data_IF_959499307902
#
_entry.id   IF_959499307902
#
_cell.length_a   1.000
_cell.length_b   1.000
_cell.length_c   1.000
_cell.angle_alpha   90.00
_cell.angle_beta   90.00
_cell.angle_gamma   90.00
#
_symmetry.space_group_name_H-M   'P 1'
#
loop_
_entity.id
_entity.type
_entity.pdbx_description
1 polymer ?
#
# COMPACT_ATOMS: atom_id res chain seq x y z
N UNK A 1 -4.93 28.05 -12.64
CA UNK A 1 -3.81 26.81 -13.60
C UNK A 1 -2.32 26.49 -13.19
N UNK A 2 -1.80 26.09 -12.39
CA UNK A 2 -0.64 26.07 -12.47
C UNK A 2 0.90 25.57 -13.77
N UNK A 3 1.64 26.38 -13.15
CA UNK A 3 2.42 26.73 -14.67
C UNK A 3 3.74 25.62 -14.56
N UNK A 4 4.48 25.02 -15.31
CA UNK A 4 5.35 23.50 -15.37
C UNK A 4 6.61 24.37 -14.15
N UNK A 5 7.14 25.82 -14.44
CA UNK A 5 7.85 26.55 -13.57
C UNK A 5 7.91 26.36 -12.24
N UNK A 6 6.35 26.28 -11.88
CA UNK A 6 6.02 26.34 -10.37
C UNK A 6 6.06 24.89 -9.80
N UNK A 7 5.90 23.59 -10.42
CA UNK A 7 5.92 22.30 -10.41
C UNK A 7 7.60 21.90 -10.10
N UNK A 8 8.35 22.54 -11.62
CA UNK A 8 9.64 22.17 -10.64
C UNK A 8 10.87 22.35 -9.78
N UNK A 9 10.03 23.54 -9.42
CA UNK A 9 10.51 23.71 -7.72
C UNK A 9 10.15 23.00 -7.02
N UNK A 10 8.94 22.44 -7.00
CA UNK A 10 9.45 21.38 -6.11
C UNK A 10 9.87 19.56 -6.25
N UNK A 11 10.92 19.21 -7.36
CA UNK A 11 11.87 18.71 -7.36
C UNK A 11 12.93 19.12 -6.94
N UNK A 12 12.93 18.67 -5.62
CA UNK A 12 14.14 18.57 -4.73
C UNK A 12 15.59 17.87 -5.54
N UNK A 13 15.54 16.43 -5.75
CA UNK A 13 16.70 15.43 -6.90
C UNK A 13 16.16 15.67 -8.12
N UNK A 14 16.76 16.47 -9.08
CA UNK A 14 16.78 16.06 -10.38
C UNK A 14 17.46 14.57 -11.11
N UNK A 15 16.61 13.86 -11.47
CA UNK A 15 16.85 11.82 -11.47
C UNK A 15 15.95 11.83 -12.76
N UNK A 16 16.90 10.68 -13.37
CA UNK A 16 16.20 10.03 -14.89
C UNK A 16 15.24 9.45 -14.29
N UNK A 17 14.52 8.84 -14.32
CA UNK A 17 13.02 7.60 -13.97
C UNK A 17 13.79 6.44 -14.80
N UNK A 18 14.33 6.23 -14.60
CA UNK A 18 15.08 4.80 -14.88
C UNK A 18 15.61 3.62 -13.31
N UNK A 19 15.44 2.59 -13.88
CA UNK A 19 15.75 1.35 -13.21
C UNK A 19 16.80 1.16 -12.07
N UNK A 20 18.08 2.17 -12.15
CA UNK A 20 19.09 2.14 -11.44
C UNK A 20 19.00 3.28 -10.35
N UNK A 21 17.83 4.24 -10.85
CA UNK A 21 17.75 5.52 -9.92
C UNK A 21 16.62 5.30 -8.92
N UNK A 22 15.41 4.48 -9.62
CA UNK A 22 14.39 4.03 -9.10
C UNK A 22 14.72 2.97 -7.77
N UNK A 23 15.77 1.57 -8.26
CA UNK A 23 16.27 0.74 -7.06
C UNK A 23 17.49 1.47 -6.13
N UNK A 24 18.09 2.67 -6.29
CA UNK A 24 18.87 3.05 -5.09
C UNK A 24 17.71 3.98 -4.14
N UNK A 25 16.43 4.94 -5.16
CA UNK A 25 15.27 5.39 -3.88
C UNK A 25 14.90 3.82 -3.24
N UNK A 26 14.72 3.08 -3.83
CA UNK A 26 14.19 1.67 -2.86
C UNK A 26 14.62 1.50 -1.26
N UNK A 27 15.74 1.82 -1.26
CA UNK A 27 16.70 1.64 -0.22
C UNK A 27 16.73 2.44 0.45
N UNK A 28 16.98 3.84 0.17
CA UNK A 28 17.75 4.93 0.80
C UNK A 28 16.42 6.45 0.44
N UNK A 29 15.36 5.34 1.15
CA UNK A 29 13.98 6.27 2.02
C UNK A 29 13.77 7.54 1.66
N UNK A 30 12.95 8.28 0.82
CA UNK A 30 12.35 9.93 0.73
C UNK A 30 11.58 10.04 0.92
N UNK A 31 10.80 10.44 2.30
CA UNK A 31 9.80 10.56 1.86
C UNK A 31 9.11 12.09 2.44
N UNK A 32 10.21 12.92 2.36
CA UNK A 32 9.78 14.41 2.30
C UNK A 32 10.23 14.78 0.79
N UNK A 33 10.87 14.99 0.29
CA UNK A 33 11.15 15.55 -0.91
C UNK A 33 11.37 14.56 -2.38
N UNK A 34 10.61 15.68 -2.88
CA UNK A 34 10.24 14.76 -4.66
C UNK A 34 11.95 14.99 -5.18
N UNK A 35 11.77 13.78 -5.77
CA UNK A 35 12.61 13.59 -6.99
C UNK A 35 11.71 13.81 -8.08
N UNK A 36 12.57 14.00 -9.06
CA UNK A 36 11.87 13.70 -10.72
C UNK A 36 12.60 13.93 -12.09
N UNK A 37 11.68 13.84 -12.81
CA UNK A 37 12.86 14.14 -14.44
C UNK A 37 11.97 15.23 -14.81
N UNK A 38 12.96 15.97 -15.02
CA UNK A 38 12.42 17.32 -15.83
C UNK A 38 12.22 17.33 -17.68
N UNK A 39 11.75 17.31 -18.18
CA UNK A 39 11.59 17.38 -20.08
C UNK A 39 10.85 18.50 -20.35
N UNK A 40 10.88 18.24 -22.02
CA UNK A 40 10.18 19.56 -22.56
C UNK A 40 8.71 20.15 -22.06
N UNK A 41 7.58 18.65 -22.03
CA UNK A 41 5.84 18.98 -22.35
C UNK A 41 5.68 17.80 -20.88
N UNK A 42 6.60 17.69 -20.22
CA UNK A 42 6.46 16.52 -19.21
C UNK A 42 7.34 16.19 -18.00
N UNK A 43 6.69 15.98 -16.87
CA UNK A 43 7.60 16.04 -15.69
C UNK A 43 7.11 14.49 -15.17
N UNK A 44 7.78 13.94 -14.89
CA UNK A 44 8.05 12.58 -13.94
C UNK A 44 8.41 13.31 -12.53
N UNK A 45 7.38 12.67 -11.58
CA UNK A 45 7.68 13.30 -10.15
C UNK A 45 7.49 12.20 -9.50
N UNK A 46 8.29 11.74 -8.38
CA UNK A 46 7.82 10.75 -7.38
C UNK A 46 8.51 11.33 -5.97
N UNK A 47 8.12 10.28 -5.38
CA UNK A 47 8.47 10.37 -4.06
C UNK A 47 8.15 8.86 -3.29
N UNK A 48 8.93 8.19 -2.65
CA UNK A 48 9.03 6.77 -1.73
C UNK A 48 8.24 6.87 -0.23
N UNK A 49 7.39 6.34 -0.29
CA UNK A 49 6.80 6.18 1.25
C UNK A 49 7.37 5.15 2.10
N UNK A 50 7.34 4.86 3.10
CA UNK A 50 7.93 3.56 4.00
C UNK A 50 7.28 2.21 4.20
N UNK A 51 5.75 2.67 3.60
CA UNK A 51 5.07 1.26 3.19
C UNK A 51 5.07 1.04 2.33
N UNK A 52 5.63 1.78 0.98
CA UNK A 52 5.51 1.24 -0.46
C UNK A 52 6.80 1.16 -0.74
N UNK A 53 7.71 1.37 -0.27
CA UNK A 53 9.23 1.41 -0.31
C UNK A 53 9.83 1.13 -1.91
N UNK A 54 9.74 0.28 -2.66
CA UNK A 54 10.00 0.58 -4.04
C UNK A 54 8.90 0.48 -5.07
N UNK A 55 7.38 0.47 -4.43
CA UNK A 55 6.33 0.29 -5.25
C UNK A 55 5.58 1.34 -5.85
N UNK A 56 6.08 2.67 -5.19
CA UNK A 56 5.78 4.23 -4.95
C UNK A 56 5.21 4.03 -6.59
N UNK A 57 4.23 5.00 -6.75
CA UNK A 57 4.03 5.90 -7.71
C UNK A 57 4.98 6.48 -8.56
N UNK A 58 4.83 7.21 -9.80
CA UNK A 58 5.54 8.11 -10.52
C UNK A 58 4.78 8.53 -10.91
N UNK A 59 4.49 10.03 -10.81
CA UNK A 59 3.41 10.46 -11.55
C UNK A 59 3.48 11.57 -12.73
N UNK A 60 2.98 11.18 -13.97
CA UNK A 60 3.36 12.22 -15.14
C UNK A 60 2.42 13.20 -15.58
N UNK A 61 3.03 14.58 -15.05
CA UNK A 61 2.45 15.29 -15.92
C UNK A 61 2.33 16.29 -16.28
N UNK A 62 1.80 16.46 -17.63
CA UNK A 62 1.75 16.74 -19.07
C UNK A 62 1.14 18.00 -19.07
N UNK A 63 2.04 19.13 -19.67
CA UNK A 63 1.61 20.48 -19.86
C UNK A 63 1.25 21.16 -21.53
N UNK A 64 0.29 22.05 -21.46
CA UNK A 64 -0.02 22.14 -22.83
C UNK A 64 1.18 23.51 -23.79
N UNK A 65 0.83 23.68 -24.40
CA UNK A 65 1.73 24.52 -25.61
C UNK A 65 1.75 25.92 -24.48
N UNK A 66 1.58 26.48 -23.52
CA UNK A 66 1.22 27.37 -22.34
C UNK A 66 2.00 27.22 -21.48
N UNK A 67 2.32 25.87 -21.60
CA UNK A 67 3.07 25.56 -20.31
C UNK A 67 2.08 25.07 -18.97
N UNK A 68 1.29 25.09 -19.14
CA UNK A 68 0.08 24.67 -17.73
C UNK A 68 -0.36 23.32 -18.31
N UNK A 69 -0.43 23.08 -16.36
CA UNK A 69 -0.34 21.52 -16.44
C UNK A 69 -2.36 21.04 -16.63
N UNK A 70 -1.89 20.25 -17.96
CA UNK A 70 -3.08 20.06 -18.14
C UNK A 70 -3.61 18.24 -17.69
N UNK A 71 -2.69 17.72 -17.13
CA UNK A 71 -3.05 16.22 -16.67
C UNK A 71 -2.25 15.56 -15.77
N UNK A 72 -2.42 14.63 -14.71
CA UNK A 72 -1.69 13.76 -14.26
C UNK A 72 -2.33 12.57 -14.04
N UNK A 73 -0.90 11.66 -14.79
CA UNK A 73 -0.90 9.94 -14.73
C UNK A 73 -0.42 9.56 -13.97
N UNK A 74 -0.99 8.61 -12.98
CA UNK A 74 -0.05 8.03 -12.25
C UNK A 74 0.74 5.94 -12.90
N UNK A 75 1.83 5.94 -12.59
CA UNK A 75 2.64 4.87 -13.36
C UNK A 75 3.32 4.05 -12.39
N UNK A 76 3.18 2.86 -12.56
CA UNK A 76 4.65 2.18 -11.95
C UNK A 76 5.77 2.62 -11.99
N UNK A 77 6.42 2.85 -11.01
CA UNK A 77 8.12 2.93 -11.32
C UNK A 77 9.16 1.69 -11.65
N UNK A 78 9.92 1.78 -12.64
CA UNK A 78 10.70 0.84 -13.29
C UNK A 78 10.87 -0.16 -12.30
N UNK A 79 11.40 0.14 -11.08
CA UNK A 79 11.83 -0.71 -10.06
C UNK A 79 11.17 -1.97 -9.86
N UNK A 80 9.30 -1.52 -9.55
CA UNK A 80 8.21 -2.32 -9.32
C UNK A 80 7.88 -2.80 -10.69
N UNK A 81 7.85 -2.83 -11.78
CA UNK A 81 8.14 -3.35 -12.89
C UNK A 81 9.19 -4.58 -12.64
N UNK A 82 10.22 -4.41 -12.31
CA UNK A 82 11.61 -5.48 -12.68
C UNK A 82 10.85 -6.37 -11.37
N UNK A 83 10.59 -6.11 -9.91
CA UNK A 83 10.65 -6.77 -8.88
C UNK A 83 9.10 -8.17 -9.33
N UNK A 84 8.35 -7.09 -9.96
CA UNK A 84 6.93 -8.56 -10.64
C UNK A 84 7.79 -9.80 -11.25
N UNK A 85 8.47 -9.52 -12.29
CA UNK A 85 9.15 -10.47 -13.05
C UNK A 85 9.86 -10.88 -11.91
N UNK A 86 10.81 -10.80 -11.65
CA UNK A 86 11.58 -11.49 -10.04
C UNK A 86 10.97 -12.50 -9.44
N UNK A 87 9.80 -11.69 -8.87
CA UNK A 87 9.36 -12.61 -8.11
C UNK A 87 8.44 -13.75 -8.76
N UNK A 88 8.03 -13.86 -10.32
CA UNK A 88 7.37 -14.49 -10.77
C UNK A 88 8.07 -15.88 -11.05
N UNK A 89 9.76 -15.41 -11.41
CA UNK A 89 10.34 -16.70 -11.43
C UNK A 89 11.30 -17.42 -10.23
N UNK A 90 11.02 -16.28 -9.30
CA UNK A 90 11.52 -16.95 -7.84
C UNK A 90 10.52 -17.64 -7.37
N UNK A 91 8.63 -17.82 -7.47
CA UNK A 91 8.06 -18.72 -7.14
C UNK A 91 8.19 -19.90 -8.34
N UNK A 92 8.76 -19.77 -9.68
CA UNK A 92 8.54 -20.90 -10.18
C UNK A 92 9.82 -21.57 -9.55
N UNK A 93 10.96 -21.16 -9.13
CA UNK A 93 12.14 -21.73 -8.59
C UNK A 93 11.46 -22.00 -7.27
N UNK A 94 10.69 -21.84 -6.32
CA UNK A 94 10.53 -22.40 -5.26
C UNK A 94 9.94 -23.66 -5.08
N UNK A 95 8.53 -23.80 -6.26
CA UNK A 95 7.86 -24.72 -6.54
C UNK A 95 8.81 -25.85 -7.48
N UNK A 96 10.11 -25.89 -7.99
CA UNK A 96 10.37 -26.87 -8.46
C UNK A 96 11.62 -27.53 -7.07
N UNK A 97 11.57 -26.47 -6.76
CA UNK A 97 12.54 -26.78 -4.96
C UNK A 97 11.75 -27.41 -4.48
N UNK A 98 10.62 -27.66 -4.37
CA UNK A 98 9.44 -28.14 -3.52
C UNK A 98 9.62 -29.58 -4.27
N UNK A 99 9.36 -29.66 -5.71
CA UNK A 99 9.22 -31.29 -6.15
C UNK A 99 10.40 -32.00 -5.86
N UNK A 100 11.97 -31.66 -6.03
CA UNK A 100 12.97 -31.96 -5.81
C UNK A 100 13.19 -32.62 -4.15
N UNK A 101 12.82 -31.94 -3.62
CA UNK A 101 13.19 -32.44 -2.18
C UNK A 101 11.92 -33.14 -1.13
N UNK A 102 10.50 -32.76 -1.27
CA UNK A 102 9.34 -33.43 -0.32
C UNK A 102 9.00 -34.53 -1.43
N UNK A 103 8.63 -35.57 -0.27
CA UNK A 103 7.89 -36.70 0.15
C UNK A 103 6.41 -36.05 -1.03
N UNK A 104 6.01 -37.07 -1.35
CA UNK A 104 4.00 -36.68 -2.38
C UNK A 104 3.14 -36.36 -1.23
N UNK A 105 3.25 -36.83 -0.21
CA UNK A 105 2.49 -36.04 0.91
C UNK A 105 2.71 -34.75 0.94
N UNK A 106 4.20 -33.88 1.16
CA UNK A 106 4.75 -32.99 1.56
C UNK A 106 4.03 -31.83 0.25
N UNK A 107 4.40 -32.19 -1.31
CA UNK A 107 3.98 -31.66 -2.54
C UNK A 107 2.60 -31.53 -2.56
N UNK A 108 1.87 -32.41 -1.92
CA UNK A 108 0.24 -31.94 -2.21
C UNK A 108 -0.23 -30.73 -0.87
N UNK A 109 0.61 -31.10 0.44
CA UNK A 109 0.38 -29.80 0.80
C UNK A 109 0.65 -28.65 0.87
N UNK A 110 2.07 -28.43 0.45
CA UNK A 110 2.86 -27.15 -0.58
C UNK A 110 1.86 -26.41 -1.61
N UNK A 111 1.37 -27.72 -2.25
CA UNK A 111 0.91 -26.98 -3.84
C UNK A 111 -0.64 -26.47 -3.08
N UNK A 112 -1.02 -27.04 -1.68
CA UNK A 112 -2.18 -26.12 -1.31
C UNK A 112 -2.44 -25.07 -0.28
N UNK A 113 -1.54 -25.21 0.31
CA UNK A 113 -0.83 -23.95 1.66
C UNK A 113 0.00 -22.50 1.34
N UNK A 114 0.91 -23.16 0.01
CA UNK A 114 1.89 -22.16 -0.12
C UNK A 114 0.92 -21.47 -1.33
N UNK A 115 0.04 -21.50 -2.09
CA UNK A 115 -0.81 -20.27 -2.97
C UNK A 115 -1.69 -20.02 -2.07
N UNK A 116 -2.27 -20.39 -0.73
CA UNK A 116 -3.31 -19.47 -0.06
C UNK A 116 -2.73 -18.84 0.32
N UNK A 117 -1.65 -18.86 1.34
CA UNK A 117 -0.88 -17.91 2.32
C UNK A 117 -0.57 -17.07 1.41
N UNK A 118 0.01 -17.42 -0.06
CA UNK A 118 0.82 -16.37 -1.14
C UNK A 118 0.02 -15.30 -1.68
N UNK A 119 -1.45 -15.65 -1.76
CA UNK A 119 -2.45 -15.21 -2.36
C UNK A 119 -3.17 -14.35 -1.29
N UNK A 120 -3.18 -14.96 0.14
CA UNK A 120 -3.62 -13.41 1.05
C UNK A 120 -2.13 -12.26 1.31
N UNK A 121 -1.37 -13.16 1.10
CA UNK A 121 -0.46 -12.11 1.41
C UNK A 121 -0.28 -10.75 0.23
N UNK A 122 -0.75 -11.55 -1.28
CA UNK A 122 -0.72 -10.44 -2.48
C UNK A 122 -1.72 -9.73 -2.23
N UNK A 123 -3.26 -10.01 -1.61
CA UNK A 123 -4.16 -9.54 -1.80
C UNK A 123 -3.97 -8.09 -0.54
N UNK A 124 -3.28 -8.37 0.54
CA UNK A 124 -2.81 -7.41 1.35
C UNK A 124 -2.28 -6.81 1.02
N UNK A 125 -0.88 -7.16 0.11
CA UNK A 125 -0.19 -6.12 -0.50
C UNK A 125 -0.94 -5.36 -1.32
N UNK A 126 -1.54 -5.60 -2.11
CA UNK A 126 -2.17 -4.94 -3.31
C UNK A 126 -3.18 -3.57 -2.74
N UNK A 127 -3.84 -4.16 -1.07
CA UNK A 127 -4.60 -3.13 -0.45
C UNK A 127 -3.54 -2.07 0.44
N UNK A 128 -2.97 -2.31 0.37
CA UNK A 128 -1.90 -1.61 1.42
C UNK A 128 -1.09 -0.78 0.38
N UNK A 129 -1.13 -1.46 -1.17
CA UNK A 129 -0.06 -0.36 -2.00
C UNK A 129 -1.41 0.66 -2.76
N UNK A 130 -2.67 0.24 -3.33
CA UNK A 130 -4.09 0.88 -3.31
C UNK A 130 -3.97 2.16 -2.43
N UNK A 131 -4.16 2.07 -1.07
CA UNK A 131 -4.32 2.70 -0.07
C UNK A 131 -3.29 4.29 -0.66
N UNK A 132 -2.07 3.61 0.07
CA UNK A 132 -0.79 4.54 0.36
C UNK A 132 -0.53 5.58 -0.93
N UNK A 133 -0.77 4.64 -2.57
CA UNK A 133 -1.04 5.33 -3.82
C UNK A 133 -2.10 5.73 -3.66
N UNK A 134 -2.62 5.98 -3.08
CA UNK A 134 -4.13 7.13 -3.16
C UNK A 134 -3.73 7.96 -2.07
N UNK A 135 -3.59 7.89 -0.95
CA UNK A 135 -2.59 9.10 -0.16
C UNK A 135 -1.92 9.60 -0.70
N UNK A 136 -0.23 9.21 -1.12
CA UNK A 136 0.23 10.05 -2.31
C UNK A 136 -0.25 11.00 -3.44
N UNK A 137 -1.07 10.16 -3.72
CA UNK A 137 -2.00 11.22 -5.08
C UNK A 137 -2.37 12.08 -4.01
N UNK A 138 -3.27 12.50 -3.49
CA UNK A 138 -3.86 13.47 -2.82
C UNK A 138 -3.10 14.28 -2.40
N UNK A 139 -1.87 13.50 -1.56
CA UNK A 139 -0.70 14.61 -1.44
C UNK A 139 -0.27 15.52 -2.41
N UNK A 140 0.08 15.03 -3.67
CA UNK A 140 0.50 15.72 -4.51
C UNK A 140 -0.31 16.26 -5.09
N UNK A 141 -1.51 16.23 -5.39
CA UNK A 141 -3.03 17.17 -6.00
C UNK A 141 -3.30 18.49 -4.72
N UNK A 142 -2.69 17.72 -3.50
CA UNK A 142 -3.52 19.43 -2.17
C UNK A 142 -1.94 20.25 -2.20
N UNK A 143 -0.56 19.44 -3.06
CA UNK A 143 0.86 20.43 -2.89
C UNK A 143 0.18 21.30 -4.49
N UNK A 144 -0.01 20.79 -5.27
CA UNK A 144 -0.48 21.42 -6.33
C UNK A 144 -1.40 22.43 -6.59
N UNK A 145 -2.35 22.42 -5.71
CA UNK A 145 -3.63 23.00 -5.14
C UNK A 145 -2.97 24.25 -4.45
N UNK A 146 -2.05 23.98 -3.91
CA UNK A 146 -1.50 25.07 -3.01
C UNK A 146 -0.58 25.76 -3.61
N UNK A 147 -0.28 26.00 -4.60
CA UNK A 147 0.66 26.55 -5.51
C UNK A 147 -0.16 27.17 -6.32
N UNK A 148 -1.30 26.74 -7.01
CA UNK A 148 -2.15 27.56 -7.19
C UNK A 148 -2.51 28.42 -6.75
N UNK A 149 -2.86 28.51 -5.66
CA UNK A 149 -3.53 29.44 -4.51
C UNK A 149 -2.66 30.78 -3.85
N UNK A 150 -1.26 29.71 -4.07
CA UNK A 150 -0.32 31.07 -3.17
C UNK A 150 -0.16 31.55 -4.74
N UNK A 151 -0.56 31.41 -6.21
CA UNK A 151 -0.24 32.24 -7.39
C UNK A 151 -1.64 32.82 -7.59
N UNK A 152 -2.88 32.69 -6.99
CA UNK A 152 -4.32 32.94 -7.55
C UNK A 152 -4.77 33.32 -5.85
N UNK A 153 -4.85 33.99 -5.16
CA UNK A 153 -5.52 34.19 -3.83
C UNK A 153 -6.62 34.53 -3.75
N UNK A 154 -7.27 34.52 -4.94
CA UNK A 154 -8.33 35.19 -4.99
C UNK A 154 -9.66 34.04 -5.47
N UNK A 155 -9.27 32.90 -5.44
CA UNK A 155 -10.03 31.68 -5.66
C UNK A 155 -10.65 30.93 -4.32
N UNK A 156 -10.21 31.38 -3.49
CA UNK A 156 -10.57 31.08 -1.84
C UNK A 156 -11.59 30.34 -1.51
N UNK A 157 -12.71 30.01 -2.02
CA UNK A 157 -14.24 30.09 -1.10
C UNK A 157 -14.58 28.75 -1.39
N UNK A 158 -14.32 28.35 -2.63
CA UNK A 158 -15.13 26.88 -3.31
C UNK A 158 -14.50 25.81 -2.94
N UNK A 159 -13.09 26.15 -2.39
CA UNK A 159 -12.58 25.06 -1.72
C UNK A 159 -12.32 24.49 -0.85
N UNK A 160 -12.33 25.00 0.44
CA UNK A 160 -12.01 24.68 1.36
C UNK A 160 -12.85 23.57 2.15
N UNK A 161 -14.14 23.09 1.77
CA UNK A 161 -15.21 22.22 1.79
C UNK A 161 -14.68 21.17 1.84
N UNK A 162 -13.79 21.15 0.38
CA UNK A 162 -13.54 19.22 0.22
C UNK A 162 -12.49 18.85 0.64
N UNK A 163 -11.54 19.71 1.52
CA UNK A 163 -9.89 19.42 1.97
C UNK A 163 -10.46 18.94 3.44
N UNK A 164 -11.53 19.57 3.88
CA UNK A 164 -12.01 18.74 4.96
C UNK A 164 -12.79 17.56 5.52
N UNK A 165 -13.56 17.45 4.13
CA UNK A 165 -14.39 16.39 4.11
C UNK A 165 -13.10 15.33 3.83
N UNK A 166 -12.67 15.03 3.14
CA UNK A 166 -11.78 14.00 3.18
C UNK A 166 -11.04 13.86 3.63
N UNK A 167 -10.51 14.34 5.49
CA UNK A 167 -9.66 13.72 6.18
C UNK A 167 -10.39 13.05 7.32
N UNK A 168 -11.77 12.73 6.86
CA UNK A 168 -12.64 11.65 8.04
C UNK A 168 -12.72 9.70 7.33
N UNK A 169 -11.84 9.47 6.08
CA UNK A 169 -11.92 8.56 5.49
C UNK A 169 -11.48 7.19 6.63
N UNK A 170 -12.06 6.73 7.65
CA UNK A 170 -11.96 5.95 8.55
C UNK A 170 -11.35 4.56 8.39
N UNK A 171 -10.79 4.70 7.18
CA UNK A 171 -9.66 3.48 6.79
C UNK A 171 -8.44 3.87 7.03
N UNK A 172 -8.04 3.67 8.28
CA UNK A 172 -6.79 4.17 8.48
C UNK A 172 -6.07 2.75 8.29
N UNK A 173 -4.92 2.97 7.69
CA UNK A 173 -4.12 1.86 7.60
C UNK A 173 -3.60 0.62 8.60
N UNK A 174 -4.02 1.52 9.66
CA UNK A 174 -3.49 1.01 10.88
C UNK A 174 -4.60 -0.12 10.82
N UNK A 175 -5.77 -0.52 11.17
CA UNK A 175 -7.34 -0.69 11.22
C UNK A 175 -7.04 -2.24 10.15
N UNK A 176 -6.00 -1.83 8.93
CA UNK A 176 -6.32 -3.24 7.85
C UNK A 176 -5.08 -3.64 8.15
N UNK A 177 -4.00 -3.16 8.71
CA UNK A 177 -2.94 -4.12 9.31
C UNK A 177 -3.04 -5.01 10.74
N UNK A 178 -3.86 -4.38 11.15
CA UNK A 178 -4.68 -4.97 12.78
C UNK A 178 -5.29 -5.99 12.48
N UNK A 179 -5.84 -6.03 11.59
CA UNK A 179 -6.42 -7.30 11.02
C UNK A 179 -5.76 -8.16 10.62
N UNK A 180 -5.26 -7.89 9.56
CA UNK A 180 -4.22 -9.45 8.91
C UNK A 180 -3.50 -9.91 9.75
N UNK A 181 -2.78 -9.13 11.19
CA UNK A 181 -1.89 -9.99 12.13
C UNK A 181 -2.78 -10.37 12.76
N UNK A 182 -4.15 -9.73 13.54
CA UNK A 182 -4.42 -10.44 14.27
C UNK A 182 -5.50 -11.70 14.20
N UNK A 183 -6.35 -11.83 12.79
CA UNK A 183 -7.13 -12.80 12.41
C UNK A 183 -6.23 -13.93 12.74
N UNK A 184 -5.16 -14.37 12.44
CA UNK A 184 -4.46 -15.42 11.67
C UNK A 184 -3.84 -15.70 13.47
N UNK A 185 -3.32 -14.86 14.12
CA UNK A 185 -2.97 -15.22 15.26
C UNK A 185 -4.21 -15.47 16.35
N UNK A 186 -5.49 -15.14 16.07
CA UNK A 186 -6.63 -15.56 16.54
C UNK A 186 -6.92 -16.86 16.34
N UNK A 187 -6.63 -17.23 14.86
CA UNK A 187 -7.16 -18.91 14.27
C UNK A 187 -5.64 -19.50 15.08
N UNK A 188 -4.34 -19.07 15.12
CA UNK A 188 -3.62 -19.76 15.70
C UNK A 188 -3.74 -20.29 17.20
N UNK A 189 -4.08 -19.09 17.91
CA UNK A 189 -4.41 -19.55 19.32
C UNK A 189 -5.63 -20.21 19.77
N UNK A 190 -6.62 -20.61 19.00
CA UNK A 190 -7.57 -21.03 18.72
C UNK A 190 -7.45 -22.90 18.00
N UNK A 191 -7.00 -23.17 17.33
CA UNK A 191 -5.87 -24.28 16.81
C UNK A 191 -5.38 -24.97 18.31
N UNK A 192 -4.61 -24.05 18.90
CA UNK A 192 -3.32 -24.54 19.67
C UNK A 192 -4.15 -24.86 20.92
N UNK A 193 -5.38 -23.77 21.48
CA UNK A 193 -6.33 -24.23 22.37
C UNK A 193 -7.30 -25.63 22.10
N UNK A 194 -7.32 -25.87 20.81
CA UNK A 194 -7.95 -27.25 20.80
C UNK A 194 -7.43 -28.67 20.71
N UNK A 195 -6.61 -28.26 19.85
CA UNK A 195 -5.31 -29.23 19.55
C UNK A 195 -4.38 -29.59 20.43
N UNK A 196 -3.59 -28.99 21.53
CA UNK A 196 -2.97 -28.59 22.37
C UNK A 196 -3.55 -28.53 24.13
N UNK A 197 -4.32 -27.72 24.30
CA UNK A 197 -5.00 -27.37 25.71
C UNK A 197 -5.93 -28.37 25.69
N UNK A 198 -6.84 -28.61 24.83
CA UNK A 198 -8.45 -29.25 25.25
C UNK A 198 -7.88 -30.71 24.95
N UNK A 199 -7.10 -31.24 23.82
CA UNK A 199 -6.39 -33.24 24.50
C UNK A 199 -6.07 -33.12 25.41
N UNK A 200 -5.29 -32.39 25.44
CA UNK A 200 -4.27 -32.98 27.14
C UNK A 200 -5.28 -32.57 28.15
N UNK A 201 -6.72 -32.86 28.61
CA UNK A 201 -7.59 -32.69 29.42
C UNK A 201 -7.05 -30.99 30.32
N UNK A 202 -6.99 -30.17 29.51
CA UNK A 202 -6.88 -28.96 30.23
C UNK A 202 -8.12 -28.22 29.88
N UNK A 203 -9.19 -28.63 29.65
CA UNK A 203 -10.61 -28.24 29.32
C UNK A 203 -10.72 -26.85 29.60
N UNK A 204 -10.87 -26.51 31.10
CA UNK A 204 -11.07 -24.93 31.34
C UNK A 204 -10.37 -23.81 30.86
N UNK A 205 -8.60 -24.16 30.63
CA UNK A 205 -7.62 -23.22 29.68
C UNK A 205 -8.08 -23.16 28.55
N UNK A 206 -8.42 -24.39 27.62
CA UNK A 206 -8.52 -24.13 26.14
C UNK A 206 -9.73 -23.16 26.16
N UNK A 207 -11.20 -23.61 26.85
CA UNK A 207 -11.79 -22.99 26.95
C UNK A 207 -11.46 -21.39 26.96
N UNK A 208 -10.99 -20.65 27.71
CA UNK A 208 -10.79 -19.59 28.10
C UNK A 208 -9.74 -19.03 26.70
N UNK A 209 -8.82 -19.69 26.43
CA UNK A 209 -7.87 -19.40 25.86
C UNK A 209 -9.26 -18.85 24.04
N UNK A 210 -9.80 -19.96 23.96
CA UNK A 210 -10.50 -19.29 22.61
C UNK A 210 -11.38 -18.60 22.64
N UNK A 211 -12.05 -18.09 24.33
CA UNK A 211 -12.70 -16.70 24.43
C UNK A 211 -11.70 -16.07 24.25
N UNK A 212 -11.03 -15.70 24.59
CA UNK A 212 -9.81 -14.33 24.81
C UNK A 212 -9.62 -13.93 23.19
N UNK A 213 -9.28 -15.48 22.55
CA UNK A 213 -8.97 -14.95 20.79
C UNK A 213 -9.99 -14.96 19.92
N UNK A 214 -11.35 -14.67 20.69
CA UNK A 214 -12.23 -14.62 20.01
C UNK A 214 -13.01 -13.02 20.23
N UNK A 215 -12.64 -12.76 21.43
CA UNK A 215 -12.83 -11.49 21.73
C UNK A 215 -12.52 -10.32 20.90
N UNK A 216 -11.68 -10.02 20.34
CA UNK A 216 -10.94 -9.07 19.38
C UNK A 216 -11.86 -9.43 18.09
N UNK A 217 -11.33 -10.49 17.19
CA UNK A 217 -12.94 -10.66 16.23
C UNK A 217 -14.20 -10.25 16.43
N UNK A 218 -14.80 -10.38 16.95
CA UNK A 218 -16.16 -10.33 17.22
C UNK A 218 -16.24 -8.70 17.71
N UNK A 219 -15.87 -7.93 18.83
CA UNK A 219 -15.56 -6.79 18.90
C UNK A 219 -15.46 -6.24 17.99
N UNK A 220 -14.20 -6.28 16.55
CA UNK A 220 -14.29 -5.51 15.52
C UNK A 220 -15.39 -5.60 14.34
N UNK A 221 -15.40 -7.03 14.36
CA UNK A 221 -17.34 -7.19 13.57
C UNK A 221 -18.50 -6.34 13.81
N UNK A 222 -18.45 -6.62 15.09
CA UNK A 222 -19.70 -5.60 15.62
C UNK A 222 -19.20 -3.58 15.85
N UNK A 223 -18.04 -3.13 15.40
CA UNK A 223 -17.78 -1.91 15.08
C UNK A 223 -18.16 -2.11 14.19
N UNK A 224 -18.14 -2.62 12.97
CA UNK A 224 -18.21 -2.52 11.19
C UNK A 224 -20.25 -2.78 11.09
N UNK A 225 -20.24 -3.61 11.99
CA UNK A 225 -22.01 -3.16 11.88
C UNK A 225 -22.71 -2.52 12.41
N UNK A 226 -22.09 -2.18 13.72
CA UNK A 226 -23.03 -0.87 14.27
C UNK A 226 -22.76 0.48 13.23
N UNK A 227 -22.08 0.65 12.43
CA UNK A 227 -21.61 1.84 11.48
C UNK A 227 -22.74 1.42 10.39
N UNK A 228 -23.22 0.50 9.73
CA UNK A 228 -23.79 0.36 8.59
C UNK A 228 -25.58 0.73 9.26
N UNK A 229 -25.55 0.74 9.91
CA UNK A 229 -26.74 1.03 10.92
C UNK A 229 -27.28 2.68 11.33
N UNK A 230 -25.86 3.13 11.40
CA UNK A 230 -26.30 4.73 11.21
C UNK A 230 -25.98 5.78 10.28
N UNK A 231 -25.75 5.28 9.16
CA UNK A 231 -25.52 5.54 7.40
C UNK A 231 -27.11 5.63 6.73
#
# INVERSE_FOLDING_TARGET
MVEKKDVEKLIIQNKKSNLKNHWKDAFSYNTTKYSGEIKQNEILIWRSSIFLRSAYPVYRLTFDQQAKLSGIKTEKNPYHKFLNKITIGFIVLLILGLILIANFKGIIIGVIVIPVIGTLLYLFSVKVRKYETSLLTEELKETIENIERSNYPQIDTKLKQNVNRKKDKEWTFAKIITRLLLYPFCLVIIYFSIVGLIKDGQLIRGIFAIAIALAYPIADILLIFRKNKNS
#
